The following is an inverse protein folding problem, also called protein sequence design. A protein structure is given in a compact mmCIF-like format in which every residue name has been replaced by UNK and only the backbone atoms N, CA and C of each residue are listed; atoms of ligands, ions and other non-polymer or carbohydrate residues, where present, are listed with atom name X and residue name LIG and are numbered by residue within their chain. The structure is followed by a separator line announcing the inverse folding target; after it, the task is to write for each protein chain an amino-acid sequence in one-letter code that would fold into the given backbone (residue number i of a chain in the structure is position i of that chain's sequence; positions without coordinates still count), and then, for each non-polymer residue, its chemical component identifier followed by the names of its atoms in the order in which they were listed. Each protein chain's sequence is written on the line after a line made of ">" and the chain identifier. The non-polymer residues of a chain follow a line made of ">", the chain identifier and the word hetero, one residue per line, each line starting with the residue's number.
data_IF_917890329503
#
_entry.id   IF_917890329503
#
_cell.length_a   1.000
_cell.length_b   1.000
_cell.length_c   1.000
_cell.angle_alpha   90.00
_cell.angle_beta   90.00
_cell.angle_gamma   90.00
#
_symmetry.space_group_name_H-M   'P 1'
#
loop_
_entity.id
_entity.type
_entity.pdbx_description
1 polymer ?
#
# COMPACT_ATOMS: atom_id res chain seq x y z
N UNK A 1 7.81 19.27 19.26
CA UNK A 1 6.49 20.29 19.57
C UNK A 1 5.93 20.78 18.87
N UNK A 2 6.34 21.86 17.36
CA UNK A 2 5.56 22.30 15.98
C UNK A 2 4.56 21.26 16.04
N UNK A 3 4.76 20.20 15.34
CA UNK A 3 3.94 19.24 14.76
C UNK A 3 2.36 18.64 15.11
N UNK A 4 2.69 18.62 17.06
CA UNK A 4 1.72 18.38 17.75
C UNK A 4 0.74 19.70 17.58
N UNK A 5 1.44 20.97 17.98
CA UNK A 5 0.58 22.25 18.05
C UNK A 5 -0.05 22.30 16.86
N UNK A 6 0.40 21.92 15.75
CA UNK A 6 -0.24 22.26 14.55
C UNK A 6 -1.64 21.68 14.19
N UNK A 7 -1.68 20.19 14.57
CA UNK A 7 -2.10 19.38 14.44
C UNK A 7 -3.50 19.59 15.67
N UNK A 8 -3.35 19.77 16.67
CA UNK A 8 -4.44 20.56 17.49
C UNK A 8 -5.18 21.62 17.14
N UNK A 9 -4.72 22.28 16.13
CA UNK A 9 -5.09 23.79 15.61
C UNK A 9 -6.13 22.84 14.45
N UNK A 10 -5.55 22.73 13.59
CA UNK A 10 -6.53 21.84 12.35
C UNK A 10 -7.37 21.25 12.48
N UNK A 11 -7.40 20.57 13.93
CA UNK A 11 -8.46 19.66 14.48
C UNK A 11 -9.68 20.66 14.67
N UNK A 12 -9.24 21.58 15.68
CA UNK A 12 -10.06 22.51 15.99
C UNK A 12 -10.96 23.44 14.87
N UNK A 13 -10.18 23.97 13.80
CA UNK A 13 -10.41 24.20 12.50
C UNK A 13 -11.78 23.46 11.75
N UNK A 14 -11.06 22.09 11.74
CA UNK A 14 -12.37 21.32 11.02
C UNK A 14 -13.91 21.07 12.22
N UNK A 15 -13.54 20.80 13.38
CA UNK A 15 -14.43 20.68 14.52
C UNK A 15 -15.25 22.50 14.09
N UNK A 16 -14.66 23.32 14.20
CA UNK A 16 -15.46 24.96 13.84
C UNK A 16 -16.19 24.67 12.50
N UNK A 17 -15.53 24.21 11.30
CA UNK A 17 -16.42 24.40 9.94
C UNK A 17 -17.13 23.70 9.89
N UNK A 18 -17.26 22.12 10.19
CA UNK A 18 -18.50 21.04 10.10
C UNK A 18 -19.35 21.62 11.09
N UNK A 19 -19.05 22.12 12.68
CA UNK A 19 -19.95 22.51 13.44
C UNK A 19 -20.77 23.91 12.92
N UNK A 20 -20.31 24.52 12.50
CA UNK A 20 -20.40 25.98 11.99
C UNK A 20 -21.14 25.52 10.55
N UNK A 21 -20.88 24.78 9.61
CA UNK A 21 -21.58 24.21 8.82
C UNK A 21 -23.28 23.31 8.96
N UNK A 22 -22.99 23.04 10.16
CA UNK A 22 -24.40 22.75 10.42
C UNK A 22 -25.22 23.64 11.03
N UNK A 23 -24.53 24.12 12.05
CA UNK A 23 -25.55 25.46 12.57
C UNK A 23 -26.13 26.25 11.29
N UNK A 24 -25.25 26.80 10.36
CA UNK A 24 -25.80 27.34 8.76
C UNK A 24 -27.03 26.82 8.37
N UNK A 25 -26.79 25.67 8.03
CA UNK A 25 -27.89 24.53 7.88
C UNK A 25 -29.28 24.64 8.59
N UNK A 26 -28.93 25.08 9.93
CA UNK A 26 -30.36 24.34 10.51
C UNK A 26 -30.61 26.01 11.30
N UNK A 27 -29.97 26.85 11.54
CA UNK A 27 -30.38 28.56 11.51
C UNK A 27 -29.56 29.24 10.95
N UNK A 28 -29.82 29.86 9.47
CA UNK A 28 -28.65 30.59 8.94
C UNK A 28 -28.95 32.11 9.14
N UNK A 29 -27.89 32.70 9.41
CA UNK A 29 -27.35 33.97 10.27
C UNK A 29 -26.06 34.69 9.94
N UNK A 30 -25.18 35.70 10.23
CA UNK A 30 -24.17 35.71 9.66
C UNK A 30 -23.28 35.41 11.00
N UNK A 31 -23.67 35.08 11.98
CA UNK A 31 -23.07 34.35 12.86
C UNK A 31 -21.96 32.92 13.05
N UNK A 32 -22.70 31.71 12.43
CA UNK A 32 -22.41 30.63 11.65
C UNK A 32 -21.45 30.88 10.30
N UNK A 33 -21.83 31.75 9.36
CA UNK A 33 -21.06 32.27 8.43
C UNK A 33 -19.45 32.86 8.89
N UNK A 34 -19.73 33.56 9.87
CA UNK A 34 -18.36 34.10 10.39
C UNK A 34 -17.04 33.08 10.81
N UNK A 35 -18.07 31.80 11.62
CA UNK A 35 -17.48 30.52 12.04
C UNK A 35 -16.97 29.80 11.16
N UNK A 36 -17.60 29.72 9.77
CA UNK A 36 -17.29 28.89 8.39
C UNK A 36 -16.12 29.33 8.08
N UNK A 37 -16.18 30.93 8.15
CA UNK A 37 -14.87 31.53 6.78
C UNK A 37 -14.02 31.20 8.07
N UNK A 38 -13.68 31.56 9.07
CA UNK A 38 -12.38 31.00 10.36
C UNK A 38 -12.37 29.98 10.23
N UNK A 39 -12.92 29.15 10.31
CA UNK A 39 -12.63 27.57 9.86
C UNK A 39 -11.82 27.21 9.09
N UNK A 40 -12.32 27.77 7.65
CA UNK A 40 -11.88 27.40 6.33
C UNK A 40 -10.66 28.19 6.08
N UNK A 41 -10.43 29.41 7.05
CA UNK A 41 -9.32 30.12 6.57
C UNK A 41 -7.87 29.46 7.60
N UNK A 42 -8.06 28.68 9.16
CA UNK A 42 -7.46 27.67 9.72
C UNK A 42 -6.97 26.45 8.94
N UNK A 43 -7.87 26.15 8.56
CA UNK A 43 -7.66 24.76 7.64
C UNK A 43 -6.55 25.15 6.37
N UNK A 44 -6.79 26.35 5.73
CA UNK A 44 -5.73 26.58 4.29
C UNK A 44 -4.62 27.37 4.71
N UNK A 45 -4.61 27.76 5.99
CA UNK A 45 -3.25 28.32 6.71
C UNK A 45 -2.49 27.47 7.14
N UNK A 46 -2.89 26.38 7.39
CA UNK A 46 -1.90 25.14 7.75
C UNK A 46 -2.20 24.10 7.02
N UNK A 47 -1.85 23.65 5.64
CA UNK A 47 -2.22 22.65 5.26
C UNK A 47 -1.64 21.42 5.86
N UNK A 48 -1.61 20.60 7.15
CA UNK A 48 -1.26 19.62 7.56
C UNK A 48 -1.93 18.71 6.99
N UNK A 49 -1.72 17.48 6.38
CA UNK A 49 -2.24 16.49 5.90
C UNK A 49 -3.09 15.91 6.95
N UNK A 50 -4.35 15.97 7.01
CA UNK A 50 -5.30 15.59 8.03
C UNK A 50 -5.27 14.22 8.17
N UNK A 51 -5.35 13.25 7.08
CA UNK A 51 -4.82 12.01 6.72
C UNK A 51 -3.42 11.90 5.76
N UNK A 52 -2.65 11.17 6.39
CA UNK A 52 -1.62 10.06 5.32
C UNK A 52 -0.61 10.77 5.92
N UNK A 53 0.63 10.16 5.43
CA UNK A 53 1.92 10.73 4.98
C UNK A 53 2.50 11.22 3.62
N UNK A 54 2.84 12.47 4.06
CA UNK A 54 3.16 12.87 2.82
C UNK A 54 3.81 12.23 1.64
N UNK A 55 3.05 11.72 0.33
CA UNK A 55 3.86 10.76 -0.73
C UNK A 55 4.93 12.21 -0.84
N UNK A 56 6.38 11.16 -1.14
CA UNK A 56 6.97 11.85 -2.17
C UNK A 56 6.75 12.34 -3.58
N UNK A 57 7.39 13.33 -4.00
CA UNK A 57 6.97 14.06 -5.16
C UNK A 57 8.63 14.23 -5.96
N UNK A 58 8.19 13.19 -6.70
CA UNK A 58 9.79 13.07 -7.97
C UNK A 58 9.48 13.68 -8.92
N UNK A 59 10.45 14.52 -9.43
CA UNK A 59 10.83 14.90 -10.93
C UNK A 59 11.19 13.80 -11.59
N UNK A 60 9.90 13.79 -13.13
CA UNK A 60 10.21 13.12 -13.89
C UNK A 60 11.14 12.03 -14.28
N UNK A 61 12.91 13.11 -14.61
CA UNK A 61 14.16 12.44 -14.03
C UNK A 61 14.48 11.61 -12.98
N UNK A 62 14.03 12.14 -11.76
CA UNK A 62 14.66 11.08 -11.04
C UNK A 62 13.48 10.01 -11.11
N UNK A 63 12.59 9.49 -11.45
CA UNK A 63 11.49 8.31 -11.90
C UNK A 63 12.12 7.62 -12.76
N UNK A 64 12.68 8.32 -13.76
CA UNK A 64 13.73 7.21 -14.97
C UNK A 64 14.84 6.98 -14.15
N UNK A 65 15.77 7.46 -13.30
CA UNK A 65 17.22 7.38 -12.71
C UNK A 65 16.63 6.18 -11.78
N UNK A 66 15.58 5.99 -11.16
CA UNK A 66 15.41 5.04 -10.21
C UNK A 66 14.71 3.65 -11.04
N UNK A 67 14.27 3.82 -12.34
CA UNK A 67 13.92 3.09 -12.95
C UNK A 67 15.01 2.27 -13.94
N UNK A 68 15.81 2.76 -14.41
CA UNK A 68 16.79 2.44 -15.07
C UNK A 68 17.99 1.74 -13.93
N UNK A 69 18.10 2.24 -12.63
CA UNK A 69 19.11 1.78 -11.05
C UNK A 69 18.34 -0.03 -11.21
N UNK A 70 16.92 0.20 -11.00
CA UNK A 70 15.98 -1.04 -9.97
C UNK A 70 15.75 -2.01 -11.34
N UNK A 71 15.40 -1.73 -12.67
CA UNK A 71 15.34 -2.63 -13.92
C UNK A 71 15.89 -3.47 -13.85
N UNK A 72 17.26 -3.23 -14.21
CA UNK A 72 18.37 -4.47 -14.45
C UNK A 72 18.53 -5.03 -12.85
N UNK A 73 18.70 -4.44 -12.16
CA UNK A 73 18.90 -5.50 -10.66
C UNK A 73 17.69 -6.60 -10.38
N UNK A 74 16.74 -6.25 -10.34
CA UNK A 74 15.36 -6.90 -10.08
C UNK A 74 15.73 -8.22 -11.11
N UNK A 75 15.52 -7.65 -12.77
CA UNK A 75 15.46 -8.51 -14.08
C UNK A 75 16.68 -9.44 -14.14
N UNK A 76 17.94 -9.23 -13.31
CA UNK A 76 19.02 -10.75 -13.24
C UNK A 76 18.71 -10.96 -11.80
N UNK A 77 18.18 -10.49 -10.50
CA UNK A 77 17.96 -11.62 -9.40
C UNK A 77 16.97 -12.31 -9.53
N UNK A 78 15.94 -12.38 -10.54
CA UNK A 78 14.67 -12.79 -10.53
C UNK A 78 15.22 -14.14 -11.62
N UNK A 79 15.99 -13.19 -12.41
CA UNK A 79 16.49 -14.60 -13.68
C UNK A 79 17.47 -15.83 -12.95
N UNK A 80 17.87 -15.28 -12.54
CA UNK A 80 18.61 -16.12 -11.72
C UNK A 80 18.06 -16.96 -10.40
N UNK A 81 17.34 -16.52 -9.21
CA UNK A 81 16.41 -17.11 -8.88
C UNK A 81 15.41 -18.01 -9.64
N UNK A 82 15.06 -17.77 -10.88
CA UNK A 82 14.65 -19.11 -11.85
C UNK A 82 15.25 -20.20 -12.03
N UNK A 83 16.36 -20.15 -12.49
CA UNK A 83 17.57 -21.17 -12.59
C UNK A 83 18.41 -21.71 -11.31
N UNK A 84 17.98 -21.33 -10.53
CA UNK A 84 18.93 -21.92 -9.12
C UNK A 84 17.40 -22.57 -8.58
N UNK A 85 15.91 -22.22 -9.09
CA UNK A 85 14.89 -23.03 -8.53
C UNK A 85 14.43 -22.54 -7.00
N UNK A 86 14.61 -21.52 -6.50
CA UNK A 86 14.47 -20.64 -5.16
C UNK A 86 13.01 -19.95 -5.22
N UNK A 87 12.27 -20.78 -4.63
CA UNK A 87 11.06 -19.26 -4.48
C UNK A 87 11.70 -18.44 -3.28
N UNK A 88 11.58 -17.26 -3.88
CA UNK A 88 12.35 -15.98 -3.04
C UNK A 88 11.12 -15.19 -2.03
N UNK A 89 10.93 -15.40 -0.89
CA UNK A 89 10.50 -14.72 0.43
C UNK A 89 11.49 -13.09 -0.23
N UNK A 90 10.63 -11.63 0.45
CA UNK A 90 11.54 -11.11 0.80
C UNK A 90 10.95 -10.03 1.91
N UNK A 91 11.91 -9.97 2.80
CA UNK A 91 11.58 -8.56 3.67
C UNK A 91 11.65 -6.99 3.52
N UNK A 92 10.43 -6.91 3.77
CA UNK A 92 10.04 -5.36 3.13
C UNK A 92 10.36 -4.40 4.07
N UNK A 93 11.08 -3.58 4.45
CA UNK A 93 11.29 -2.37 5.22
C UNK A 93 10.63 -1.22 5.26
N UNK A 94 9.85 -0.53 5.90
CA UNK A 94 9.23 1.02 5.54
C UNK A 94 11.02 2.07 5.82
N UNK A 95 11.41 2.59 5.12
CA UNK A 95 12.69 3.69 5.11
C UNK A 95 12.53 4.65 6.94
N UNK A 96 10.90 4.97 6.38
CA UNK A 96 10.91 6.11 7.61
C UNK A 96 10.86 5.43 9.06
N UNK A 97 10.70 4.09 8.98
CA UNK A 97 11.05 3.33 10.59
C UNK A 97 11.56 2.47 10.49
N UNK A 98 13.21 2.63 10.07
CA UNK A 98 13.71 1.73 9.77
C UNK A 98 14.37 0.78 10.94
N UNK A 99 14.76 1.79 11.66
CA UNK A 99 15.17 1.51 13.14
C UNK A 99 14.42 0.40 13.99
N UNK A 100 12.86 0.26 13.75
CA UNK A 100 11.74 -0.44 14.47
C UNK A 100 12.55 -1.89 14.18
N UNK A 101 13.22 -2.44 13.08
CA UNK A 101 13.36 -3.41 12.89
C UNK A 101 14.78 -4.52 13.65
N UNK A 102 14.98 -5.24 14.09
CA UNK A 102 13.86 -6.48 13.80
C UNK A 102 12.40 -6.26 14.88
N UNK A 103 12.35 -5.95 15.58
CA UNK A 103 11.48 -5.43 16.55
C UNK A 103 9.83 -5.10 16.08
N UNK A 104 8.79 -5.48 16.56
CA UNK A 104 7.11 -5.11 15.92
C UNK A 104 6.56 -4.43 17.79
N UNK A 105 6.02 -3.07 16.93
CA UNK A 105 4.67 -3.23 17.96
C UNK A 105 3.56 -3.12 17.62
N UNK A 106 2.75 -4.14 18.83
CA UNK A 106 1.58 -4.40 18.15
C UNK A 106 0.73 -3.91 18.45
N UNK A 107 0.71 -2.50 19.23
CA UNK A 107 0.10 -1.38 19.66
C UNK A 107 -0.25 -0.18 18.25
N UNK A 108 0.98 -0.48 17.28
CA UNK A 108 1.02 0.32 16.57
C UNK A 108 -0.42 -0.14 15.08
N UNK A 109 -1.27 0.90 14.77
CA UNK A 109 -2.50 0.90 13.95
C UNK A 109 -1.87 1.26 12.33
N UNK A 110 -1.97 0.57 11.46
CA UNK A 110 -1.63 0.37 9.84
C UNK A 110 -0.45 -0.91 9.80
N UNK A 111 0.33 -1.02 8.80
CA UNK A 111 0.77 -1.91 8.10
C UNK A 111 1.74 -1.75 8.97
N UNK A 112 2.60 -2.69 9.38
CA UNK A 112 3.88 -2.87 10.16
C UNK A 112 5.29 -1.80 9.43
N UNK A 113 6.28 -1.71 10.44
CA UNK A 113 7.22 -0.77 9.53
C UNK A 113 8.09 -2.05 8.70
N UNK A 114 7.94 -3.43 9.32
CA UNK A 114 8.77 -4.61 8.15
C UNK A 114 7.46 -5.14 8.34
N UNK A 115 8.16 -6.30 7.21
CA UNK A 115 6.79 -7.47 7.35
C UNK A 115 7.39 -8.54 6.09
N UNK A 116 7.35 -9.80 6.31
CA UNK A 116 7.80 -10.49 5.44
C UNK A 116 6.60 -11.13 3.99
N UNK A 117 6.85 -11.10 3.27
CA UNK A 117 5.81 -11.76 1.84
C UNK A 117 6.71 -12.47 0.63
N UNK A 118 6.06 -12.99 -0.16
CA UNK A 118 6.39 -13.40 -0.84
C UNK A 118 6.76 -12.29 -1.98
N UNK A 119 7.90 -13.33 -2.81
CA UNK A 119 8.73 -11.95 -3.49
C UNK A 119 8.50 -12.55 -5.58
N UNK A 120 7.71 -12.33 -6.08
CA UNK A 120 6.77 -12.61 -7.29
C UNK A 120 7.53 -12.52 -8.64
N UNK A 121 8.45 -11.14 -8.56
CA UNK A 121 8.82 -11.37 -9.72
C UNK A 121 8.70 -9.81 -10.19
N UNK A 122 9.14 -9.21 -11.54
CA UNK A 122 8.97 -8.23 -12.01
C UNK A 122 7.78 -7.50 -12.79
N UNK A 123 7.37 -6.21 -12.47
CA UNK A 123 6.49 -6.00 -13.94
C UNK A 123 6.94 -4.88 -14.77
N UNK A 124 6.07 -4.13 -15.74
CA UNK A 124 6.94 -2.99 -16.10
C UNK A 124 7.18 -1.74 -15.94
N UNK A 125 6.67 -1.59 -14.59
CA UNK A 125 6.92 -0.30 -13.66
C UNK A 125 7.73 -0.75 -12.81
N UNK A 126 7.67 -2.17 -12.07
CA UNK A 126 8.41 -2.58 -10.69
C UNK A 126 8.40 -3.98 -9.84
N UNK A 127 8.32 -4.47 -8.97
CA UNK A 127 8.21 -5.80 -8.43
C UNK A 127 7.00 -5.96 -8.02
N UNK A 128 6.67 -6.83 -7.68
CA UNK A 128 5.27 -7.79 -7.51
C UNK A 128 5.31 -8.44 -5.98
N UNK A 129 4.92 -8.23 -4.90
CA UNK A 129 4.60 -8.52 -3.67
C UNK A 129 3.63 -10.12 -3.81
N UNK A 130 3.80 -10.86 -2.97
CA UNK A 130 2.74 -11.90 -3.23
C UNK A 130 1.95 -11.54 -1.91
N UNK A 131 0.73 -11.09 -2.19
CA UNK A 131 0.27 -10.88 -0.25
C UNK A 131 -0.36 -12.48 0.22
N UNK A 132 -1.06 -13.25 -0.77
CA UNK A 132 -2.31 -14.10 -0.57
C UNK A 132 -2.29 -14.63 -1.45
N UNK A 133 -2.33 -16.10 -1.97
CA UNK A 133 -2.80 -17.44 -2.33
C UNK A 133 -4.30 -17.21 -2.42
N UNK A 134 -5.20 -17.15 -2.88
CA UNK A 134 -6.49 -17.47 -2.86
C UNK A 134 -7.33 -18.28 -4.35
N UNK A 135 -8.28 -18.67 -3.99
CA UNK A 135 -9.15 -18.74 -5.64
C UNK A 135 -10.23 -17.74 -6.04
N UNK A 136 -10.42 -17.59 -7.13
CA UNK A 136 -11.25 -17.04 -7.75
C UNK A 136 -12.15 -17.52 -8.71
N UNK A 137 -13.37 -17.34 -9.14
CA UNK A 137 -14.39 -17.68 -10.15
C UNK A 137 -15.08 -16.31 -11.03
N UNK A 138 -15.04 -17.14 -12.12
CA UNK A 138 -16.15 -15.26 -12.79
C UNK A 138 -17.38 -15.69 -12.65
N UNK A 139 -18.48 -14.78 -11.77
CA UNK A 139 -19.80 -15.42 -11.88
C UNK A 139 -20.84 -14.31 -12.95
N UNK A 140 -21.91 -14.09 -12.91
CA UNK A 140 -22.45 -13.25 -13.70
C UNK A 140 -22.23 -11.68 -13.61
N UNK A 141 -21.76 -11.01 -12.14
CA UNK A 141 -21.46 -10.12 -11.84
C UNK A 141 -20.11 -10.00 -11.13
N UNK A 142 -19.37 -10.29 -11.89
CA UNK A 142 -17.93 -10.27 -11.92
C UNK A 142 -16.77 -11.28 -11.48
N UNK A 143 -15.64 -10.90 -10.76
CA UNK A 143 -14.75 -12.27 -10.20
C UNK A 143 -15.44 -11.56 -8.88
N UNK A 144 -15.61 -13.22 -8.87
CA UNK A 144 -15.45 -13.57 -6.82
C UNK A 144 -14.48 -13.94 -6.28
N UNK A 145 -14.00 -13.82 -5.09
CA UNK A 145 -12.84 -14.91 -4.38
C UNK A 145 -13.04 -15.52 -3.17
N UNK A 146 -13.04 -16.82 -3.10
CA UNK A 146 -12.61 -17.75 -2.45
C UNK A 146 -12.07 -18.26 -1.68
N UNK A 147 -11.94 -18.08 0.11
CA UNK A 147 -10.80 -18.12 0.47
C UNK A 147 -11.04 -19.52 1.39
N UNK A 148 -12.00 -20.25 0.89
CA UNK A 148 -12.34 -21.40 1.17
C UNK A 148 -13.15 -22.34 0.61
N UNK A 149 -13.59 -23.48 0.27
CA UNK A 149 -14.43 -24.34 -0.40
C UNK A 149 -14.36 -23.89 -1.78
N UNK A 150 -13.77 -23.69 -3.05
CA UNK A 150 -14.30 -23.41 -3.77
C UNK A 150 -14.48 -24.12 -4.90
N UNK A 151 -15.47 -23.76 -5.87
CA UNK A 151 -16.03 -24.61 -6.78
C UNK A 151 -14.96 -25.50 -7.63
N UNK A 152 -14.85 -26.14 -8.47
CA UNK A 152 -14.25 -26.73 -9.50
C UNK A 152 -13.78 -26.00 -10.14
N UNK A 153 -14.57 -25.03 -10.68
CA UNK A 153 -14.57 -23.79 -11.80
C UNK A 153 -13.67 -22.81 -11.69
N UNK A 154 -13.26 -22.35 -9.79
CA UNK A 154 -12.25 -21.75 -9.32
C UNK A 154 -10.88 -21.91 -10.09
N UNK A 155 -10.42 -20.47 -10.11
CA UNK A 155 -8.85 -20.46 -10.72
C UNK A 155 -8.03 -20.18 -9.34
N UNK A 156 -6.59 -20.68 -9.68
CA UNK A 156 -5.96 -20.08 -7.97
C UNK A 156 -5.50 -19.24 -8.61
N UNK A 157 -5.22 -18.15 -7.89
CA UNK A 157 -4.73 -16.78 -8.09
C UNK A 157 -4.15 -16.32 -7.08
N UNK A 158 -2.98 -15.13 -6.90
CA UNK A 158 -2.42 -14.96 -6.21
C UNK A 158 -2.81 -13.19 -5.74
N UNK A 159 -3.11 -12.95 -4.94
CA UNK A 159 -3.17 -11.27 -4.32
C UNK A 159 -1.81 -10.63 -4.84
N UNK A 160 -2.05 -9.79 -5.24
CA UNK A 160 -0.21 -8.86 -5.84
C UNK A 160 -0.32 -7.61 -5.61
N UNK A 161 0.10 -7.05 -4.81
CA UNK A 161 0.56 -5.74 -4.37
C UNK A 161 2.17 -5.14 -5.60
N UNK A 162 2.07 -4.01 -6.40
CA UNK A 162 2.69 -3.76 -7.35
C UNK A 162 3.24 -2.21 -6.58
N UNK A 163 4.20 -2.57 -6.29
CA UNK A 163 5.44 -1.86 -5.83
C UNK A 163 6.36 -0.58 -6.99
N UNK A 164 6.16 0.30 -6.91
CA UNK A 164 7.32 0.82 -8.21
C UNK A 164 8.45 1.13 -8.01
N UNK A 165 9.00 1.26 -9.03
CA UNK A 165 10.66 1.21 -8.78
C UNK A 165 10.70 2.49 -8.02
N UNK A 166 10.41 3.49 -8.18
CA UNK A 166 10.17 5.00 -7.65
C UNK A 166 10.04 4.60 -6.05
N UNK A 167 9.73 3.54 -5.59
CA UNK A 167 8.96 3.38 -4.33
C UNK A 167 10.17 2.69 -3.15
N UNK A 168 11.19 2.22 -4.47
CA UNK A 168 12.21 1.60 -3.35
C UNK A 168 13.23 2.13 -3.43
N UNK A 169 13.90 2.61 -2.23
CA UNK A 169 14.91 3.02 -1.56
C UNK A 169 16.67 2.30 -1.97
N UNK A 170 16.37 0.52 -1.39
CA UNK A 170 17.50 -0.19 -1.69
C UNK A 170 16.85 -1.60 -1.64
N UNK A 171 17.92 -2.66 -1.54
CA UNK A 171 17.82 -4.03 -1.88
C UNK A 171 19.31 -4.34 -1.74
N UNK A 172 18.99 -5.27 -0.72
CA UNK A 172 20.00 -6.31 0.29
C UNK A 172 19.40 -7.89 -0.84
N UNK A 173 19.95 -8.60 -1.74
CA UNK A 173 19.40 -9.83 -2.29
C UNK A 173 20.29 -11.03 -1.14
N UNK A 174 21.14 -10.17 0.16
CA UNK A 174 21.86 -11.32 0.58
C UNK A 174 21.41 -11.46 1.75
N UNK A 175 20.63 -10.55 2.41
CA UNK A 175 19.63 -10.53 4.13
C UNK A 175 20.49 -10.13 4.84
N UNK A 176 20.07 -10.83 6.24
CA UNK A 176 20.74 -10.46 7.58
C UNK A 176 20.80 -11.53 8.41
N UNK A 177 21.48 -11.41 9.60
CA UNK A 177 21.64 -12.31 10.72
C UNK A 177 19.92 -12.17 11.01
N UNK A 178 19.49 -11.65 11.08
CA UNK A 178 17.92 -12.12 11.36
C UNK A 178 16.87 -13.00 10.53
N UNK A 179 17.47 -12.93 9.40
CA UNK A 179 16.37 -13.10 8.47
C UNK A 179 17.23 -13.15 6.94
N UNK A 180 17.75 -14.40 6.79
CA UNK A 180 18.59 -14.73 5.71
C UNK A 180 18.00 -15.01 4.33
N UNK A 181 16.75 -13.56 4.01
CA UNK A 181 16.07 -13.54 2.82
C UNK A 181 16.17 -12.18 2.72
N UNK A 182 16.14 -12.31 1.11
CA UNK A 182 16.33 -10.50 0.71
C UNK A 182 15.60 -9.50 1.48
N UNK A 183 16.32 -8.18 1.40
CA UNK A 183 15.58 -7.05 2.15
C UNK A 183 15.46 -6.23 1.09
N UNK A 184 14.22 -5.14 1.57
CA UNK A 184 14.00 -4.10 0.09
C UNK A 184 13.16 -3.62 0.95
N UNK A 185 13.92 -2.29 0.89
CA UNK A 185 14.00 -1.04 1.77
C UNK A 185 12.74 -0.19 1.02
N UNK A 186 11.87 0.31 1.42
CA UNK A 186 10.39 0.90 0.51
C UNK A 186 9.86 1.90 0.94
N UNK A 187 9.87 3.04 0.77
CA UNK A 187 8.90 3.89 0.84
C UNK A 187 7.39 4.34 1.02
N UNK A 188 6.56 3.79 1.86
CA UNK A 188 5.24 3.82 2.17
C UNK A 188 4.57 4.93 1.95
N UNK A 189 4.75 5.37 0.40
CA UNK A 189 4.11 6.44 -0.41
C UNK A 189 2.78 6.71 -0.41
N UNK A 190 1.74 5.22 -0.64
CA UNK A 190 0.44 5.00 -1.05
C UNK A 190 -0.31 4.79 0.08
N UNK A 191 -0.79 5.72 0.56
CA UNK A 191 -1.54 5.41 1.64
C UNK A 191 -0.76 4.60 2.85
N UNK A 192 0.23 4.33 3.59
CA UNK A 192 0.77 3.82 4.31
C UNK A 192 1.10 2.16 4.09
N UNK A 193 1.32 2.21 2.47
CA UNK A 193 1.69 0.66 2.20
C UNK A 193 2.84 1.09 0.82
N UNK A 194 3.23 0.23 0.47
CA UNK A 194 4.67 0.32 -0.42
C UNK A 194 3.87 0.16 -1.95
N UNK A 195 2.98 -0.78 -2.37
CA UNK A 195 2.51 -0.93 -3.23
C UNK A 195 1.27 -0.02 -4.02
N UNK A 196 1.40 0.68 -4.91
CA UNK A 196 0.92 1.44 -5.68
C UNK A 196 -0.95 0.93 -5.98
N UNK A 197 -1.18 -0.36 -6.18
CA UNK A 197 -2.31 -1.04 -6.06
C UNK A 197 -2.07 -2.44 -6.33
N UNK A 198 -3.13 -3.07 -6.16
CA UNK A 198 -3.69 -4.22 -5.78
C UNK A 198 -4.57 -5.11 -6.69
N UNK A 199 -3.99 -6.17 -6.98
CA UNK A 199 -4.45 -7.18 -7.82
C UNK A 199 -4.68 -8.70 -8.08
N UNK A 200 -5.31 -9.46 -8.34
CA UNK A 200 -5.74 -10.99 -8.30
C UNK A 200 -4.84 -11.41 -9.72
N UNK A 201 -3.77 -11.87 -9.36
CA UNK A 201 -2.68 -12.38 -10.97
C UNK A 201 -2.97 -13.34 -11.01
N UNK A 202 -3.19 -14.27 -12.26
CA UNK A 202 -2.91 -16.02 -12.35
C UNK A 202 -1.20 -15.80 -12.47
N UNK A 203 -0.86 -16.87 -11.80
CA UNK A 203 0.62 -17.18 -12.24
C UNK A 203 0.86 -17.77 -13.46
N UNK A 204 1.85 -17.18 -14.24
CA UNK A 204 1.92 -18.14 -15.53
C UNK A 204 3.63 -18.01 -15.83
N UNK A 205 4.13 -19.26 -16.45
CA UNK A 205 5.42 -19.67 -16.63
C UNK A 205 6.03 -19.78 -18.25
N UNK A 206 6.84 -19.49 -19.22
CA UNK A 206 6.80 -19.28 -20.26
C UNK A 206 7.83 -21.02 -20.62
N UNK A 207 8.61 -21.31 -19.69
CA UNK A 207 9.87 -22.56 -19.71
C UNK A 207 10.07 -22.74 -18.15
N UNK A 208 10.25 -23.98 -17.95
CA UNK A 208 10.89 -24.52 -16.18
C UNK A 208 12.03 -23.27 -16.11
N UNK A 209 12.89 -23.40 -16.35
CA UNK A 209 13.93 -21.68 -15.63
C UNK A 209 13.51 -20.68 -16.44
N UNK A 210 12.34 -20.29 -16.69
CA UNK A 210 11.79 -18.85 -16.93
C UNK A 210 11.54 -18.27 -15.72
N UNK A 211 11.70 -17.02 -15.02
CA UNK A 211 10.96 -16.24 -14.46
C UNK A 211 9.12 -16.34 -14.46
N UNK A 212 9.01 -16.89 -12.93
CA UNK A 212 6.99 -16.87 -13.43
C UNK A 212 6.71 -14.71 -13.67
N UNK A 213 5.59 -15.05 -14.10
CA UNK A 213 4.85 -13.77 -14.80
C UNK A 213 3.59 -13.73 -14.44
N UNK A 214 2.88 -12.92 -14.19
CA UNK A 214 1.47 -12.79 -13.52
C UNK A 214 0.88 -11.86 -14.51
N UNK A 215 -0.45 -12.73 -14.91
CA UNK A 215 -1.55 -11.89 -15.67
C UNK A 215 -2.50 -11.62 -14.93
N UNK A 216 -2.57 -10.06 -14.75
CA UNK A 216 -4.04 -9.97 -14.24
C UNK A 216 -4.92 -10.01 -14.46
N UNK A 217 -6.12 -10.35 -13.74
CA UNK A 217 -7.27 -11.11 -14.29
C UNK A 217 -8.65 -10.26 -13.88
N UNK A 218 -7.94 -9.59 -12.24
CA UNK A 218 -9.11 -8.74 -11.80
C UNK A 218 -8.73 -7.87 -11.20
N UNK A 219 -8.47 -6.48 -10.57
CA UNK A 219 -8.20 -5.40 -10.15
C UNK A 219 -8.77 -5.86 -8.82
N UNK A 220 -8.23 -5.73 -7.75
CA UNK A 220 -8.43 -5.43 -5.64
C UNK A 220 -8.90 -4.69 -5.80
N UNK A 221 -10.29 -3.75 -5.65
CA UNK A 221 -10.44 -2.69 -4.69
C UNK A 221 -10.87 -2.83 -3.42
N UNK A 222 -10.10 -2.11 -2.52
CA UNK A 222 -10.24 -2.41 -0.96
C UNK A 222 -11.88 -1.94 -0.54
N UNK A 223 -11.73 -2.26 0.10
CA UNK A 223 -13.45 -2.33 0.63
C UNK A 223 -13.58 -1.07 1.62
N UNK A 224 -14.25 -0.07 0.78
CA UNK A 224 -14.33 1.52 1.91
C UNK A 224 -14.78 1.53 3.32
N UNK A 225 -14.13 2.73 3.89
CA UNK A 225 -14.01 2.71 5.20
C UNK A 225 -15.33 2.33 5.84
N UNK A 226 -16.71 2.87 5.24
CA UNK A 226 -18.11 2.06 5.78
C UNK A 226 -18.05 0.66 5.49
N UNK A 227 -17.56 0.71 4.34
CA UNK A 227 -17.91 -1.00 4.35
C UNK A 227 -17.05 -1.79 5.58
N UNK A 228 -15.68 -1.95 5.70
CA UNK A 228 -15.30 -2.15 6.71
C UNK A 228 -15.77 -2.31 7.82
N UNK A 229 -16.79 -1.08 8.55
CA UNK A 229 -16.90 -0.84 9.64
C UNK A 229 -18.43 -1.83 9.85
N UNK A 230 -18.91 -1.69 8.84
CA UNK A 230 -20.42 -2.70 8.39
C UNK A 230 -20.08 -3.70 8.43
N UNK A 231 -18.75 -4.40 8.34
CA UNK A 231 -18.48 -5.91 8.44
C UNK A 231 -17.78 -6.29 9.81
N UNK A 232 -17.21 -5.20 10.46
CA UNK A 232 -17.11 -5.43 11.57
C UNK A 232 -18.22 -5.46 12.79
N UNK A 233 -19.28 -4.97 12.08
CA UNK A 233 -20.20 -5.14 13.30
C UNK A 233 -21.65 -5.64 13.12
N UNK A 234 -21.47 -6.72 11.83
CA UNK A 234 -22.07 -8.05 11.28
C UNK A 234 -21.29 -9.57 11.86
N UNK A 235 -19.73 -9.13 12.30
CA UNK A 235 -19.27 -10.25 12.81
C UNK A 235 -19.69 -10.99 14.13
N UNK A 236 -20.27 -9.68 14.80
CA UNK A 236 -20.55 -9.61 16.25
C UNK A 236 -21.91 -10.46 17.17
#
# INVERSE_FOLDING_TARGET
>A
MSFFRNSVVQGGSWIAFIGCGLWTYYEPGFEPAIGLILGAVGIASNPVPFFGKKARNLTPEEKIALRDKWRPTFKDFFLQAARDKYRTDVIVHEVARVDDYPNINEKEKGISSWFRVGFMGTYDRGVLLGLRWTYANQEEKGWKEYTSAPPDTAIKVMLLGAVPYEAIESFNPDGDDYYNKPHLYCHFDFGGEPYERVFYGQRNQLFEDSPSYFTEIAEFTKPGLFEGIKWRFWKR
#
